data_IF_095989376743
#
_entry.id   IF_095989376743
#
_cell.length_a   1.000
_cell.length_b   1.000
_cell.length_c   1.000
_cell.angle_alpha   90.00
_cell.angle_beta   90.00
_cell.angle_gamma   90.00
#
_symmetry.space_group_name_H-M   'P 1'
#
loop_
_entity.id
_entity.type
_entity.pdbx_description
1 polymer ?
#
# COMPACT_ATOMS: atom_id res chain seq x y z
N UNK A 1 40.81 10.52 6.07
CA UNK A 1 38.74 11.11 5.90
C UNK A 1 37.88 9.81 6.21
N UNK A 2 36.83 10.19 6.48
CA UNK A 2 35.98 9.12 7.25
C UNK A 2 35.53 8.79 5.19
N UNK A 3 35.17 7.69 4.86
CA UNK A 3 34.94 7.01 3.96
C UNK A 3 33.59 6.41 4.06
N UNK A 4 32.31 6.11 3.11
CA UNK A 4 31.18 5.40 3.19
C UNK A 4 31.33 4.29 2.28
N UNK A 5 32.81 3.65 2.11
CA UNK A 5 32.79 2.36 1.79
C UNK A 5 31.74 0.98 1.79
N UNK A 6 31.22 1.19 3.03
CA UNK A 6 30.11 0.50 3.43
C UNK A 6 28.73 1.00 2.72
N UNK A 7 28.60 1.79 1.80
CA UNK A 7 27.23 2.28 1.39
C UNK A 7 26.44 1.31 0.35
N UNK A 8 27.38 0.50 -0.87
CA UNK A 8 26.93 -0.50 -1.48
C UNK A 8 26.02 -1.70 -0.46
N UNK A 9 26.87 -1.81 0.67
CA UNK A 9 26.60 -3.14 1.37
C UNK A 9 25.45 -2.88 1.86
N UNK A 10 25.24 -1.34 2.75
CA UNK A 10 23.82 -0.85 3.44
C UNK A 10 22.59 -0.59 2.39
N UNK A 11 23.10 -0.59 1.58
CA UNK A 11 22.04 -0.30 0.49
C UNK A 11 21.57 -1.71 -0.21
N UNK A 12 22.64 -2.64 -1.02
CA UNK A 12 22.07 -4.18 -1.07
C UNK A 12 21.52 -4.66 0.15
N UNK A 13 21.79 -4.55 1.33
CA UNK A 13 20.87 -5.53 2.24
C UNK A 13 19.88 -4.92 2.65
N UNK A 14 19.37 -3.27 2.00
CA UNK A 14 18.04 -2.75 1.98
C UNK A 14 17.20 -2.87 0.78
N UNK A 15 17.53 -3.98 0.17
CA UNK A 15 17.06 -4.31 -1.29
C UNK A 15 17.05 -3.44 -2.24
N UNK A 16 17.85 -2.59 -2.70
CA UNK A 16 18.08 -1.21 -3.43
C UNK A 16 19.06 -1.55 -4.25
N UNK A 17 18.63 -1.71 -5.64
CA UNK A 17 19.61 -2.39 -6.75
C UNK A 17 20.97 -1.11 -7.23
N UNK A 18 21.82 -2.18 -7.00
CA UNK A 18 23.13 -1.11 -6.46
C UNK A 18 24.04 -1.38 -8.14
N UNK A 19 24.30 -0.20 -8.81
CA UNK A 19 25.92 -0.31 -9.92
C UNK A 19 26.81 0.85 -8.66
N UNK A 20 28.00 -0.14 -9.54
CA UNK A 20 29.80 0.78 -8.77
C UNK A 20 30.10 1.10 -10.28
N UNK A 21 29.71 2.53 -9.54
CA UNK A 21 30.61 2.77 -11.13
C UNK A 21 32.37 3.50 -11.62
N UNK A 22 33.43 2.16 -11.68
CA UNK A 22 34.71 2.42 -11.45
C UNK A 22 34.98 2.52 -10.06
N UNK A 23 35.78 2.98 -9.87
CA UNK A 23 36.90 3.61 -8.48
C UNK A 23 36.08 4.38 -7.38
N UNK A 24 34.67 3.88 -7.12
CA UNK A 24 33.79 5.00 -6.82
C UNK A 24 34.39 4.70 -5.03
N UNK A 25 35.25 3.81 -4.88
CA UNK A 25 35.54 3.56 -3.40
C UNK A 25 36.78 4.53 -3.46
N UNK A 26 37.34 5.06 -4.27
CA UNK A 26 38.63 5.81 -4.19
C UNK A 26 38.65 7.10 -4.49
N UNK A 27 36.86 7.48 -5.21
CA UNK A 27 36.68 8.47 -5.66
C UNK A 27 36.39 9.68 -4.67
N UNK A 28 36.90 10.81 -4.69
CA UNK A 28 36.02 11.56 -3.67
C UNK A 28 37.27 12.99 -3.93
N UNK A 29 36.71 14.08 -3.62
CA UNK A 29 37.41 15.69 -4.19
C UNK A 29 38.42 15.77 -2.60
N UNK A 30 39.25 16.77 -2.31
CA UNK A 30 39.52 17.21 -1.58
C UNK A 30 39.01 18.17 -0.47
N UNK A 31 39.05 17.87 1.07
CA UNK A 31 38.33 18.25 2.07
C UNK A 31 37.98 17.32 3.34
N UNK A 32 37.28 17.85 4.39
CA UNK A 32 37.19 16.75 5.26
C UNK A 32 35.80 16.58 4.60
N UNK A 33 34.90 14.91 5.30
CA UNK A 33 33.89 14.56 5.40
C UNK A 33 33.74 13.53 6.63
N UNK A 34 31.98 14.19 6.95
CA UNK A 34 31.95 13.36 7.75
C UNK A 34 30.39 13.91 8.40
N UNK A 35 29.85 12.69 7.67
CA UNK A 35 28.42 12.81 6.85
C UNK A 35 27.62 12.50 8.41
N UNK A 36 26.52 13.56 8.18
CA UNK A 36 25.72 13.08 9.73
C UNK A 36 24.24 12.87 9.33
N UNK A 37 24.00 12.90 7.93
CA UNK A 37 22.34 12.98 7.15
C UNK A 37 22.50 13.06 5.69
N UNK A 38 21.39 13.01 4.72
CA UNK A 38 21.52 12.56 3.34
C UNK A 38 20.51 13.42 2.89
N UNK A 39 20.94 13.91 1.48
CA UNK A 39 20.25 15.19 0.78
C UNK A 39 20.08 14.98 -0.04
N UNK A 40 18.54 14.85 -0.63
CA UNK A 40 18.17 15.14 -2.23
C UNK A 40 18.17 16.00 -2.90
N UNK A 41 18.34 15.50 -4.15
CA UNK A 41 18.77 16.31 -5.39
C UNK A 41 18.05 15.73 -6.76
N UNK A 42 17.63 16.60 -7.99
CA UNK A 42 17.06 16.49 -8.88
C UNK A 42 18.25 16.62 -10.01
N UNK A 43 18.84 16.39 -10.95
CA UNK A 43 20.21 17.03 -11.81
C UNK A 43 19.64 17.91 -12.59
N UNK A 44 18.34 17.90 -12.76
CA UNK A 44 17.64 18.84 -14.05
C UNK A 44 18.02 18.13 -15.71
N UNK A 45 18.62 16.36 -15.29
CA UNK A 45 18.46 16.21 -16.71
C UNK A 45 17.44 15.06 -17.10
N UNK A 46 16.74 15.32 -18.13
CA UNK A 46 15.74 14.89 -18.49
C UNK A 46 16.07 13.29 -18.65
N UNK A 47 15.52 11.92 -17.94
CA UNK A 47 15.70 10.89 -17.90
C UNK A 47 14.34 10.01 -18.39
N UNK A 48 14.19 8.75 -19.14
CA UNK A 48 13.57 7.98 -19.56
C UNK A 48 13.97 6.65 -19.23
N UNK A 49 13.30 5.30 -19.46
CA UNK A 49 13.25 4.20 -20.10
C UNK A 49 14.80 3.96 -20.94
N UNK A 50 14.65 4.59 -21.94
CA UNK A 50 15.47 4.23 -22.89
C UNK A 50 16.43 5.08 -22.93
N UNK A 51 17.43 5.82 -21.79
CA UNK A 51 18.00 6.70 -21.15
C UNK A 51 18.10 7.15 -19.80
N UNK A 52 18.22 6.15 -18.71
CA UNK A 52 18.13 6.23 -17.61
C UNK A 52 18.46 6.73 -16.45
N UNK A 53 19.87 7.02 -16.86
CA UNK A 53 20.94 7.93 -16.44
C UNK A 53 21.89 8.95 -16.59
N UNK A 54 20.87 9.73 -17.56
CA UNK A 54 21.59 10.48 -18.50
C UNK A 54 22.64 11.28 -18.02
N UNK A 55 22.64 11.87 -16.57
CA UNK A 55 23.44 12.53 -16.01
C UNK A 55 24.69 12.32 -15.28
N UNK A 56 25.04 10.92 -15.41
CA UNK A 56 25.72 10.04 -14.62
C UNK A 56 27.31 10.29 -15.41
N UNK A 57 27.43 10.74 -16.21
CA UNK A 57 29.34 11.10 -16.53
C UNK A 57 29.45 12.42 -16.08
N UNK A 58 28.39 13.39 -15.88
CA UNK A 58 28.28 14.79 -15.31
C UNK A 58 28.80 14.84 -13.83
N UNK A 59 27.75 13.75 -13.19
CA UNK A 59 27.92 13.54 -11.64
C UNK A 59 29.32 12.88 -11.26
N UNK A 60 29.63 11.98 -11.94
CA UNK A 60 31.36 11.19 -11.97
C UNK A 60 32.22 12.28 -12.01
N UNK A 61 32.70 13.02 -13.47
CA UNK A 61 33.83 13.93 -13.73
C UNK A 61 33.42 15.57 -13.50
N UNK A 62 31.88 15.71 -13.26
CA UNK A 62 32.30 17.30 -12.80
C UNK A 62 31.43 17.84 -14.15
N UNK A 63 31.65 19.32 -13.83
CA UNK A 63 31.19 20.20 -14.94
C UNK A 63 32.67 21.30 -15.00
N UNK A 64 32.47 22.00 -15.90
CA UNK A 64 33.84 23.09 -16.20
C UNK A 64 33.95 24.72 -14.87
N UNK A 65 33.19 24.50 -14.29
CA UNK A 65 33.03 25.17 -12.99
C UNK A 65 32.56 24.40 -11.22
N UNK A 66 32.68 22.86 -11.39
CA UNK A 66 32.88 22.43 -10.46
C UNK A 66 33.33 21.40 -10.53
N UNK A 67 34.53 20.31 -10.13
CA UNK A 67 35.18 19.57 -10.30
C UNK A 67 34.17 18.14 -9.08
N UNK A 68 34.25 17.06 -10.21
CA UNK A 68 33.68 15.87 -9.67
C UNK A 68 34.44 15.31 -8.81
N UNK A 69 33.50 14.50 -7.88
CA UNK A 69 32.40 13.91 -8.04
C UNK A 69 31.28 15.07 -7.19
N UNK A 70 30.16 14.93 -8.02
CA UNK A 70 29.20 16.13 -7.72
C UNK A 70 27.59 14.99 -6.46
N UNK A 71 28.38 13.83 -6.50
CA UNK A 71 26.91 13.09 -5.76
C UNK A 71 27.97 11.93 -4.62
N UNK A 72 27.39 11.24 -4.00
CA UNK A 72 27.61 9.81 -3.61
C UNK A 72 26.94 8.56 -4.46
N UNK A 73 25.73 9.05 -4.62
CA UNK A 73 24.75 8.16 -5.50
C UNK A 73 24.17 9.04 -6.59
N UNK A 74 23.93 8.31 -7.93
CA UNK A 74 23.00 8.92 -8.91
C UNK A 74 21.92 7.97 -9.02
N UNK A 75 20.52 8.08 -8.47
CA UNK A 75 19.05 7.66 -8.85
C UNK A 75 18.68 7.54 -10.51
N UNK A 76 18.94 6.61 -11.19
CA UNK A 76 18.12 6.49 -13.09
C UNK A 76 16.92 6.80 -12.63
N UNK A 77 16.75 6.54 -13.58
CA UNK A 77 14.80 6.65 -14.04
C UNK A 77 14.10 5.60 -13.05
N UNK A 78 15.00 4.23 -13.13
CA UNK A 78 14.55 3.00 -13.12
C UNK A 78 14.89 2.79 -11.47
N UNK A 79 15.19 4.02 -10.49
CA UNK A 79 15.55 3.72 -9.22
C UNK A 79 16.93 2.68 -9.12
N UNK A 80 17.49 2.70 -9.80
CA UNK A 80 18.91 2.11 -9.93
C UNK A 80 19.48 2.77 -8.91
N UNK A 81 20.41 2.48 -7.87
CA UNK A 81 21.51 3.40 -7.36
C UNK A 81 22.99 3.30 -8.19
N UNK A 82 23.46 4.21 -8.87
CA UNK A 82 24.23 3.95 -9.27
C UNK A 82 26.06 5.04 -8.28
N UNK A 83 26.80 4.13 -7.75
CA UNK A 83 27.52 4.58 -6.40
C UNK A 83 28.82 5.04 -7.53
N UNK A 84 28.59 6.52 -6.40
CA UNK A 84 29.65 7.34 -7.33
C UNK A 84 31.09 8.06 -6.60
N UNK A 85 31.25 7.95 -5.48
CA UNK A 85 32.19 8.53 -4.38
C UNK A 85 31.58 7.82 -3.09
N UNK A 86 32.70 7.37 -2.22
CA UNK A 86 32.68 6.79 -1.33
C UNK A 86 33.38 8.26 -0.31
N UNK A 87 34.42 8.69 -0.57
CA UNK A 87 34.46 10.22 0.23
C UNK A 87 33.44 11.06 -0.62
N UNK A 88 34.33 12.44 0.21
CA UNK A 88 33.70 14.09 -0.09
C UNK A 88 33.75 13.89 -1.87
N UNK A 89 32.22 14.95 -2.01
CA UNK A 89 31.53 15.34 -2.95
C UNK A 89 30.81 17.00 -3.08
N UNK A 90 30.93 17.28 -4.15
CA UNK A 90 30.68 18.47 -4.58
C UNK A 90 29.52 18.68 -4.95
N UNK A 91 28.04 18.31 -3.88
CA UNK A 91 26.93 18.43 -4.21
C UNK A 91 26.16 19.60 -3.27
N UNK A 92 26.51 19.58 -2.05
CA UNK A 92 25.30 20.01 -1.40
C UNK A 92 26.00 21.66 -1.00
N UNK A 93 27.60 22.31 -1.29
CA UNK A 93 27.68 23.58 -1.12
C UNK A 93 28.24 23.92 0.58
N UNK A 94 27.46 25.70 0.27
CA UNK A 94 27.45 26.23 1.94
C UNK A 94 25.67 25.74 2.12
N UNK A 95 25.55 25.73 2.99
CA UNK A 95 24.22 25.34 3.70
C UNK A 95 23.78 26.44 4.99
N UNK A 96 22.62 26.51 4.68
CA UNK A 96 21.63 27.08 5.90
C UNK A 96 21.21 25.68 7.23
N UNK A 97 21.15 26.13 8.28
CA UNK A 97 20.53 25.80 9.18
C UNK A 97 19.04 24.74 8.86
N UNK A 98 19.08 23.91 9.19
CA UNK A 98 17.48 22.77 8.42
C UNK A 98 17.31 21.75 9.49
N UNK A 99 16.65 21.93 10.59
CA UNK A 99 16.21 21.11 11.60
C UNK A 99 17.51 20.81 12.27
N UNK A 100 17.97 19.40 12.20
CA UNK A 100 19.25 19.08 13.21
C UNK A 100 20.56 19.24 11.92
N UNK A 101 20.55 20.00 10.74
CA UNK A 101 21.50 20.12 9.88
C UNK A 101 21.80 21.27 10.40
N UNK A 102 23.03 21.27 11.05
CA UNK A 102 23.74 22.94 11.01
C UNK A 102 24.18 23.29 9.52
N UNK A 103 24.36 25.11 10.01
CA UNK A 103 24.65 25.77 8.89
C UNK A 103 26.21 25.46 8.99
N UNK A 104 26.60 25.54 7.17
CA UNK A 104 28.11 25.44 7.06
C UNK A 104 28.54 24.75 6.05
N UNK A 105 29.44 23.58 5.84
CA UNK A 105 29.91 22.98 4.64
C UNK A 105 28.48 21.67 4.50
N UNK A 106 28.10 21.49 3.54
CA UNK A 106 27.15 20.49 3.22
C UNK A 106 27.81 19.47 2.84
N UNK A 107 29.14 19.43 1.99
CA UNK A 107 30.24 18.69 1.38
C UNK A 107 30.34 17.64 2.39
N UNK A 108 30.92 18.57 3.47
CA UNK A 108 31.46 17.32 4.66
C UNK A 108 29.83 17.11 5.26
N UNK A 109 28.98 17.30 5.64
CA UNK A 109 27.93 16.79 6.50
C UNK A 109 26.58 15.94 5.94
N UNK A 110 27.04 15.88 4.20
CA UNK A 110 25.94 15.25 3.73
C UNK A 110 25.81 14.00 3.01
N UNK A 111 25.61 13.09 2.72
CA UNK A 111 25.69 12.07 1.92
C UNK A 111 24.40 12.31 0.93
N UNK A 112 24.97 12.27 -0.68
CA UNK A 112 23.97 13.00 -2.10
C UNK A 112 23.40 12.01 -2.88
N UNK A 113 22.33 12.10 -3.15
CA UNK A 113 21.44 11.65 -3.78
C UNK A 113 21.28 12.53 -4.98
N UNK A 114 21.84 12.35 -6.10
CA UNK A 114 21.23 12.81 -7.49
C UNK A 114 20.37 12.11 -8.39
N UNK A 115 18.91 12.73 -8.21
CA UNK A 115 17.58 11.44 -8.66
C UNK A 115 17.43 12.18 -10.53
N UNK A 116 18.11 11.74 -11.20
CA UNK A 116 17.51 11.90 -12.83
C UNK A 116 16.32 12.01 -13.03
N UNK A 117 16.25 13.16 -13.23
CA UNK A 117 14.55 14.10 -13.46
C UNK A 117 15.23 15.95 -13.96
N UNK A 118 14.13 16.06 -14.75
CA UNK A 118 14.74 17.51 -15.26
C UNK A 118 14.25 18.45 -14.36
N UNK A 119 13.25 18.20 -13.56
CA UNK A 119 12.50 19.37 -12.61
C UNK A 119 11.81 19.83 -13.40
N UNK A 120 11.19 20.17 -14.30
CA UNK A 120 10.48 21.21 -15.04
C UNK A 120 9.25 20.48 -15.67
N UNK A 121 8.84 19.85 -16.45
CA UNK A 121 7.96 18.92 -17.06
C UNK A 121 8.08 17.72 -16.73
N UNK A 122 9.11 16.92 -16.01
CA UNK A 122 9.16 15.85 -14.93
C UNK A 122 9.37 15.49 -13.97
N UNK A 123 8.62 14.93 -13.18
CA UNK A 123 8.47 14.72 -11.85
C UNK A 123 9.32 13.55 -11.17
N UNK A 124 9.91 12.90 -10.10
CA UNK A 124 10.69 11.62 -9.66
C UNK A 124 9.46 10.66 -9.95
N UNK A 125 10.01 9.19 -10.72
CA UNK A 125 8.90 8.42 -11.07
C UNK A 125 8.90 7.54 -9.74
N UNK A 126 8.11 6.53 -9.87
CA UNK A 126 7.84 5.50 -8.53
C UNK A 126 9.23 4.79 -7.47
N UNK A 127 9.57 4.67 -8.80
CA UNK A 127 11.04 3.30 -8.98
C UNK A 127 11.91 4.35 -7.54
N UNK A 128 11.89 5.99 -8.26
CA UNK A 128 13.08 6.83 -8.25
C UNK A 128 12.74 7.17 -6.49
N UNK A 129 11.74 7.37 -6.27
CA UNK A 129 11.57 7.70 -5.35
C UNK A 129 11.06 6.83 -3.87
N UNK A 130 10.86 5.76 -4.35
CA UNK A 130 10.73 4.03 -3.44
C UNK A 130 12.24 3.57 -2.99
N UNK A 131 12.79 4.05 -3.82
CA UNK A 131 14.45 3.31 -4.11
C UNK A 131 14.88 4.14 -2.93
N UNK A 132 14.85 5.78 -3.42
CA UNK A 132 15.06 6.77 -2.61
C UNK A 132 15.15 7.00 -0.87
N UNK A 133 13.88 6.57 -0.38
CA UNK A 133 13.76 6.83 0.75
C UNK A 133 13.81 5.38 1.35
N UNK A 134 14.02 4.31 0.92
CA UNK A 134 15.09 3.25 1.09
C UNK A 134 16.17 3.26 1.52
N UNK A 135 17.02 3.68 0.56
CA UNK A 135 18.02 3.81 0.57
C UNK A 135 18.39 5.05 1.71
N UNK A 136 17.44 6.17 1.83
CA UNK A 136 17.84 6.82 2.97
C UNK A 136 17.65 6.64 4.23
N UNK A 137 16.79 5.88 4.23
CA UNK A 137 16.41 4.77 5.30
C UNK A 137 17.67 3.99 6.33
N UNK A 138 17.87 3.28 5.01
CA UNK A 138 19.48 2.37 5.11
C UNK A 138 21.08 2.86 5.84
N UNK A 139 21.01 4.06 5.00
CA UNK A 139 22.12 5.33 5.85
C UNK A 139 22.20 5.73 6.90
N UNK A 140 20.67 6.35 7.20
CA UNK A 140 20.59 7.23 8.24
C UNK A 140 20.48 6.16 9.58
N UNK A 141 20.21 4.52 9.55
CA UNK A 141 19.81 3.99 10.37
C UNK A 141 21.44 3.27 10.94
N UNK A 142 22.50 3.54 9.39
CA UNK A 142 23.99 3.40 9.49
C UNK A 142 24.55 4.23 10.30
N UNK A 143 24.24 5.37 10.33
CA UNK A 143 24.74 6.83 10.74
C UNK A 143 23.63 7.17 12.40
N UNK A 144 23.02 6.13 12.87
CA UNK A 144 22.16 5.96 14.11
C UNK A 144 21.83 7.77 14.17
N UNK A 145 20.98 8.03 13.20
CA UNK A 145 20.42 9.29 12.78
C UNK A 145 18.66 8.80 12.27
N UNK A 146 17.67 9.24 13.09
CA UNK A 146 16.53 9.53 12.72
C UNK A 146 16.05 10.34 11.07
N UNK A 147 14.92 10.15 10.82
CA UNK A 147 14.34 11.05 9.56
C UNK A 147 14.49 12.59 9.39
N UNK A 148 14.82 12.79 10.66
CA UNK A 148 14.86 14.53 10.58
C UNK A 148 16.49 14.94 10.38
N UNK A 149 17.24 13.91 9.84
CA UNK A 149 18.28 14.19 9.03
C UNK A 149 18.29 14.00 7.95
N UNK A 150 16.93 13.81 6.83
CA UNK A 150 16.99 13.42 5.71
C UNK A 150 16.68 15.12 5.03
N UNK A 151 17.10 15.57 3.64
CA UNK A 151 16.91 16.83 3.26
C UNK A 151 16.32 16.85 2.06
N UNK A 152 15.98 17.58 1.48
CA UNK A 152 16.01 18.28 0.25
C UNK A 152 16.78 19.04 -0.28
N UNK A 153 17.69 19.47 -0.92
CA UNK A 153 18.47 20.64 -1.22
C UNK A 153 17.88 22.17 -0.76
N UNK A 154 16.60 22.25 -1.23
CA UNK A 154 15.79 23.52 -1.32
C UNK A 154 15.62 23.70 0.31
N UNK A 155 15.48 22.86 1.08
CA UNK A 155 15.74 23.18 2.89
C UNK A 155 16.66 23.64 3.17
N UNK A 156 18.36 23.24 2.53
CA UNK A 156 19.62 23.97 3.03
C UNK A 156 20.20 25.01 2.69
N UNK A 157 19.66 25.10 0.84
CA UNK A 157 20.13 25.70 0.13
C UNK A 157 20.00 27.82 0.98
N UNK A 158 21.31 28.00 0.75
CA UNK A 158 21.25 29.83 0.93
C UNK A 158 21.04 30.78 -0.18
N UNK A 159 20.35 30.09 -1.57
CA UNK A 159 20.42 30.58 -2.41
C UNK A 159 18.78 30.66 -3.21
N UNK A 160 18.25 29.98 -2.19
CA UNK A 160 16.75 29.93 -2.65
C UNK A 160 16.41 28.76 -3.78
N UNK A 161 17.18 27.73 -4.32
CA UNK A 161 17.18 26.86 -5.22
C UNK A 161 15.38 25.93 -4.58
N UNK A 162 14.81 25.33 -5.99
CA UNK A 162 13.54 24.82 -5.91
C UNK A 162 13.89 23.02 -6.05
N UNK A 163 15.13 23.01 -5.93
CA UNK A 163 16.00 21.33 -6.05
C UNK A 163 15.32 20.39 -4.51
N UNK A 164 14.76 19.30 -4.35
CA UNK A 164 13.94 18.51 -5.60
C UNK A 164 12.89 19.51 -5.83
N UNK A 165 12.09 19.38 -7.35
CA UNK A 165 11.19 19.71 -8.32
C UNK A 165 10.35 18.90 -7.25
N UNK A 166 9.08 19.41 -7.27
CA UNK A 166 7.75 18.96 -6.90
C UNK A 166 7.93 17.45 -5.68
N UNK A 167 9.06 17.40 -4.93
CA UNK A 167 8.64 16.36 -3.74
C UNK A 167 8.33 17.56 -2.50
N UNK A 168 7.50 16.98 -2.12
CA UNK A 168 7.22 16.91 -0.84
C UNK A 168 8.03 16.49 0.30
N UNK A 169 8.79 17.22 1.11
CA UNK A 169 9.88 16.91 1.73
C UNK A 169 9.63 16.59 3.38
N UNK A 170 8.46 16.90 3.38
CA UNK A 170 7.87 16.68 5.12
C UNK A 170 7.08 15.02 4.85
N UNK A 171 6.67 14.52 3.57
CA UNK A 171 6.06 13.27 3.33
C UNK A 171 7.32 12.36 3.48
N UNK A 172 8.43 12.90 2.60
CA UNK A 172 9.54 12.71 2.52
C UNK A 172 10.10 11.71 3.79
N UNK A 173 10.14 12.76 4.44
CA UNK A 173 10.45 12.35 5.60
C UNK A 173 9.60 11.11 6.33
N UNK A 174 8.68 11.43 6.51
CA UNK A 174 7.78 10.52 7.18
C UNK A 174 7.75 9.14 6.84
N UNK A 175 8.02 9.09 5.23
CA UNK A 175 8.21 7.57 4.45
C UNK A 175 9.30 7.13 5.34
N UNK A 176 10.78 7.87 5.38
CA UNK A 176 11.74 7.43 5.67
C UNK A 176 11.72 7.15 6.98
N UNK A 177 10.63 7.96 8.07
CA UNK A 177 11.27 7.50 9.72
C UNK A 177 10.12 6.63 9.93
N UNK A 178 9.04 5.76 9.22
CA UNK A 178 8.63 4.52 8.87
C UNK A 178 9.48 3.48 8.75
N UNK A 179 10.35 3.81 7.47
CA UNK A 179 10.68 2.76 7.06
C UNK A 179 11.78 2.27 8.00
N UNK A 180 12.66 3.73 8.87
CA UNK A 180 13.45 3.44 9.80
C UNK A 180 13.17 2.55 11.03
N UNK A 181 11.99 2.75 11.24
CA UNK A 181 11.24 2.42 12.57
C UNK A 181 11.19 0.34 12.67
N UNK A 182 11.68 0.07 11.56
CA UNK A 182 12.02 -1.63 11.11
C UNK A 182 10.70 -2.23 10.29
N UNK A 183 9.81 -1.25 10.13
CA UNK A 183 8.36 -1.75 9.91
C UNK A 183 8.82 -1.38 8.16
N UNK A 184 8.70 -1.68 6.90
CA UNK A 184 8.02 -0.94 5.48
C UNK A 184 6.78 -0.14 6.39
N UNK A 185 6.84 1.21 6.26
CA UNK A 185 5.36 1.74 6.87
C UNK A 185 3.96 1.35 5.54
N UNK A 186 3.86 -0.03 5.87
CA UNK A 186 2.29 -0.52 5.36
C UNK A 186 1.22 0.36 5.39
N UNK A 187 1.04 1.93 4.96
CA UNK A 187 0.14 2.82 5.16
C UNK A 187 -1.29 2.30 4.39
N UNK A 188 -1.98 2.42 5.43
CA UNK A 188 -3.23 2.13 4.24
C UNK A 188 -4.04 3.12 3.79
N UNK A 189 -3.87 2.95 2.22
CA UNK A 189 -4.21 4.03 1.20
C UNK A 189 -5.78 3.58 0.77
N UNK A 190 -6.29 4.96 0.16
CA UNK A 190 -7.31 4.96 -0.21
C UNK A 190 -7.42 5.85 -2.15
N UNK A 191 -7.92 4.83 -3.09
CA UNK A 191 -8.15 5.40 -4.27
C UNK A 191 -10.04 5.29 -4.89
N UNK A 192 -10.39 6.00 -5.23
CA UNK A 192 -11.39 5.98 -5.99
C UNK A 192 -12.02 5.85 -7.43
N UNK A 193 -12.40 4.84 -7.87
CA UNK A 193 -13.34 4.68 -9.20
C UNK A 193 -14.47 5.42 -9.60
N UNK A 194 -14.26 6.26 -10.89
CA UNK A 194 -15.57 7.87 -10.87
C UNK A 194 -16.16 6.67 -11.57
N UNK A 195 -17.59 6.79 -12.20
CA UNK A 195 -18.20 6.02 -13.63
C UNK A 195 -18.21 6.05 -14.56
N UNK A 196 -17.09 7.41 -14.93
CA UNK A 196 -16.09 6.84 -16.44
C UNK A 196 -14.92 5.99 -16.09
N UNK A 197 -14.71 5.19 -15.24
CA UNK A 197 -13.71 4.19 -14.79
C UNK A 197 -12.82 4.65 -14.46
N UNK A 198 -12.49 5.78 -14.65
CA UNK A 198 -10.86 6.72 -13.86
C UNK A 198 -10.74 6.44 -12.86
N UNK A 199 -9.52 6.21 -12.46
CA UNK A 199 -9.15 6.46 -10.75
C UNK A 199 -8.57 7.38 -10.11
N UNK A 200 -8.72 8.03 -9.16
CA UNK A 200 -7.76 8.63 -7.93
C UNK A 200 -6.33 8.34 -8.10
N UNK A 201 -5.45 8.70 -7.62
CA UNK A 201 -4.63 8.69 -7.01
C UNK A 201 -4.83 8.57 -6.01
N UNK A 202 -3.93 7.26 -5.34
CA UNK A 202 -3.88 6.91 -3.75
C UNK A 202 -3.67 8.18 -2.71
N UNK A 203 -4.18 8.07 -2.32
CA UNK A 203 -4.64 9.01 -0.89
C UNK A 203 -3.84 8.17 0.25
N UNK A 204 -3.28 8.95 1.57
CA UNK A 204 -2.69 8.36 2.28
C UNK A 204 -3.76 8.10 3.82
N UNK A 205 -4.62 7.17 4.01
CA UNK A 205 -5.83 7.08 5.52
C UNK A 205 -4.56 7.73 6.64
N UNK A 206 -3.83 8.04 6.88
CA UNK A 206 -2.77 8.11 7.76
C UNK A 206 -3.07 7.58 8.89
N UNK A 207 -2.59 5.57 8.95
CA UNK A 207 -2.59 4.67 9.55
C UNK A 207 -1.82 3.57 8.93
N UNK A 208 -0.56 2.70 9.33
CA UNK A 208 0.16 1.87 9.56
C UNK A 208 -0.91 0.31 9.33
N UNK A 209 -1.35 0.13 8.81
CA UNK A 209 -2.18 -1.55 8.93
C UNK A 209 -1.43 -2.73 8.61
N UNK A 210 -1.74 -3.89 8.69
CA UNK A 210 -1.47 -4.95 8.55
C UNK A 210 -2.40 -5.71 7.66
N UNK A 211 -3.78 -4.97 7.92
CA UNK A 211 -5.08 -5.82 6.78
C UNK A 211 -6.14 -4.17 6.71
N UNK A 212 -6.85 -4.95 5.66
CA UNK A 212 -7.52 -3.58 5.48
C UNK A 212 -8.77 -4.25 4.91
N UNK A 213 -9.82 -3.71 5.15
CA UNK A 213 -11.47 -3.59 4.68
C UNK A 213 -12.12 -2.77 4.23
N UNK A 214 -12.84 -2.53 3.46
CA UNK A 214 -14.07 -1.35 3.14
C UNK A 214 -15.31 -1.60 2.91
N UNK A 215 -16.27 -1.05 3.25
CA UNK A 215 -17.91 -1.36 3.06
C UNK A 215 -18.28 -0.12 2.83
N UNK A 216 -18.90 -0.08 1.25
CA UNK A 216 -20.10 1.25 1.22
C UNK A 216 -21.66 1.37 1.61
N UNK A 217 -21.80 2.29 1.85
CA UNK A 217 -23.12 1.99 2.54
C UNK A 217 -24.12 2.67 1.41
N UNK A 218 -25.48 2.51 2.06
CA UNK A 218 -27.00 2.84 1.53
C UNK A 218 -26.87 4.77 1.01
N UNK A 219 -26.31 5.17 2.13
CA UNK A 219 -26.22 6.93 2.34
C UNK A 219 -24.77 7.06 1.29
N UNK A 220 -24.06 6.63 1.00
CA UNK A 220 -22.91 6.58 0.14
C UNK A 220 -21.84 7.35 0.74
N UNK A 221 -22.38 6.75 2.33
CA UNK A 221 -20.72 6.84 2.79
C UNK A 221 -20.08 5.51 2.51
N UNK A 222 -18.87 5.39 3.66
CA UNK A 222 -18.54 3.97 3.25
C UNK A 222 -17.36 3.66 4.63
N UNK A 223 -17.37 2.65 5.40
CA UNK A 223 -16.86 1.94 6.21
C UNK A 223 -15.57 1.65 6.44
N UNK A 224 -14.53 2.26 7.09
CA UNK A 224 -13.11 1.70 6.68
C UNK A 224 -12.35 0.97 7.76
N UNK A 225 -11.94 -0.52 8.02
CA UNK A 225 -12.15 -1.24 9.00
C UNK A 225 -10.22 -1.65 9.06
N UNK A 226 -9.62 -1.21 9.46
CA UNK A 226 -7.76 -1.92 9.58
C UNK A 226 -7.71 -2.39 10.80
N UNK A 227 -6.57 -3.65 10.32
CA UNK A 227 -6.06 -4.28 11.79
C UNK A 227 -4.87 -3.30 11.83
N UNK A 228 -4.61 -2.58 12.90
CA UNK A 228 -3.44 -1.42 13.08
C UNK A 228 -1.89 -2.38 13.23
N UNK A 229 -0.62 -1.68 12.74
CA UNK A 229 0.55 -1.96 13.21
C UNK A 229 0.66 -2.62 14.45
N UNK A 230 -0.16 -2.25 15.40
CA UNK A 230 -0.27 -2.98 16.84
C UNK A 230 -1.00 -3.78 17.58
N UNK A 231 -1.68 -4.45 16.09
CA UNK A 231 -2.79 -5.30 15.55
C UNK A 231 -4.16 -5.26 16.52
N UNK A 232 -4.44 -3.42 16.92
CA UNK A 232 -6.08 -3.18 17.26
C UNK A 232 -6.53 -2.84 16.39
N UNK A 233 -7.75 -3.34 16.12
CA UNK A 233 -8.94 -3.31 14.80
C UNK A 233 -9.14 -1.54 14.91
N UNK A 234 -8.93 -0.73 14.10
CA UNK A 234 -9.69 0.56 13.96
C UNK A 234 -10.87 0.43 13.11
N UNK A 235 -11.31 1.89 13.23
CA UNK A 235 -12.36 1.64 12.15
C UNK A 235 -12.65 3.38 11.72
N UNK A 236 -12.78 3.82 10.58
CA UNK A 236 -13.37 5.47 10.52
C UNK A 236 -14.51 5.40 9.14
N UNK A 237 -15.11 6.27 8.94
CA UNK A 237 -16.03 6.80 8.06
C UNK A 237 -15.26 7.40 6.86
N UNK A 238 -15.63 7.38 5.74
CA UNK A 238 -15.64 8.23 4.45
C UNK A 238 -16.53 8.85 4.37
N UNK A 239 -16.79 10.25 4.39
CA UNK A 239 -18.36 11.10 4.55
C UNK A 239 -18.72 11.27 2.81
N UNK A 240 -19.57 11.38 2.65
CA UNK A 240 -19.96 11.47 1.30
C UNK A 240 -19.25 12.48 0.98
N UNK A 241 -18.94 13.40 1.08
CA UNK A 241 -18.19 14.49 0.33
C UNK A 241 -17.06 14.94 0.34
N UNK A 242 -16.24 13.17 0.83
CA UNK A 242 -15.09 12.40 0.56
C UNK A 242 -13.40 12.51 1.78
N UNK A 243 -14.42 12.90 3.32
CA UNK A 243 -13.13 13.85 3.67
C UNK A 243 -13.98 12.04 4.66
N UNK A 244 -12.99 12.16 5.86
CA UNK A 244 -12.79 11.00 6.57
C UNK A 244 -12.19 10.98 7.86
N UNK A 245 -13.27 10.54 8.88
CA UNK A 245 -13.04 10.88 10.38
C UNK A 245 -12.31 10.32 10.73
N UNK A 246 -11.14 10.74 12.02
CA UNK A 246 -10.52 10.35 12.29
C UNK A 246 -10.74 8.71 12.72
N UNK A 247 -9.60 7.90 13.18
CA UNK A 247 -9.45 6.13 13.33
C UNK A 247 -9.82 6.32 14.81
N UNK A 248 -10.53 5.30 15.09
CA UNK A 248 -11.14 4.75 16.16
C UNK A 248 -11.06 3.68 16.19
N UNK A 249 -10.11 3.18 17.72
CA UNK A 249 -10.07 1.95 17.90
C UNK A 249 -11.83 0.64 18.43
N UNK A 250 -12.21 -0.26 17.78
CA UNK A 250 -13.08 -0.69 18.03
C UNK A 250 -12.88 -1.53 19.78
N UNK A 251 -13.90 -0.85 20.44
CA UNK A 251 -13.85 -1.46 21.52
C UNK A 251 -14.36 -2.93 21.95
N UNK A 252 -13.50 -4.15 22.58
CA UNK A 252 -14.15 -5.27 22.58
C UNK A 252 -12.53 -6.23 23.99
N UNK A 253 -13.18 -7.19 23.94
CA UNK A 253 -12.28 -7.87 25.20
C UNK A 253 -11.81 -7.15 26.53
N UNK A 254 -12.70 -6.53 26.89
CA UNK A 254 -11.99 -5.37 27.99
C UNK A 254 -11.13 -3.80 27.56
N UNK A 255 -11.09 -4.09 26.67
CA UNK A 255 -9.83 -2.83 26.07
C UNK A 255 -10.50 -2.46 24.75
N UNK A 256 -9.17 -2.17 23.82
CA UNK A 256 -9.25 -1.91 21.80
C UNK A 256 -9.22 -3.39 21.73
N UNK A 257 -10.12 -3.87 20.93
CA UNK A 257 -9.86 -5.44 20.12
C UNK A 257 -8.41 -5.54 19.47
N UNK A 258 -8.28 -6.99 19.72
CA UNK A 258 -7.13 -7.05 18.87
C UNK A 258 -7.75 -8.29 17.59
N UNK A 259 -7.01 -7.93 16.46
CA UNK A 259 -7.24 -8.85 15.20
C UNK A 259 -6.27 -9.02 14.75
N UNK A 260 -6.39 -10.41 13.85
CA UNK A 260 -5.29 -10.58 12.55
C UNK A 260 -5.78 -10.58 11.14
N UNK A 261 -6.73 -10.67 11.24
CA UNK A 261 -7.44 -10.41 9.55
C UNK A 261 -9.06 -9.73 10.01
N UNK A 262 -9.56 -8.52 8.82
CA UNK A 262 -11.01 -7.96 9.16
C UNK A 262 -11.80 -8.15 8.08
N UNK A 263 -13.14 -8.24 7.80
CA UNK A 263 -13.86 -8.07 6.90
C UNK A 263 -15.05 -7.06 7.24
N UNK A 264 -15.78 -6.05 6.52
CA UNK A 264 -16.99 -5.35 6.50
C UNK A 264 -17.82 -5.56 5.70
N UNK A 265 -19.19 -5.38 5.99
CA UNK A 265 -20.18 -5.09 5.13
C UNK A 265 -21.26 -4.09 5.64
N UNK A 266 -21.29 -3.72 4.93
CA UNK A 266 -22.61 -2.64 5.05
C UNK A 266 -24.06 -3.10 4.36
N UNK A 267 -25.06 -2.78 5.83
CA UNK A 267 -26.46 -3.13 5.47
C UNK A 267 -27.09 -1.34 5.09
N UNK A 268 -28.65 -2.12 4.25
CA UNK A 268 -29.31 -1.36 3.73
C UNK A 268 -30.04 -0.69 4.83
N UNK A 269 -30.36 -1.03 6.02
CA UNK A 269 -30.48 -0.03 7.06
C UNK A 269 -29.75 0.35 7.75
N UNK A 270 -28.75 0.59 7.32
CA UNK A 270 -26.96 1.97 7.72
C UNK A 270 -26.59 1.45 8.90
N UNK A 271 -26.70 -0.07 9.42
CA UNK A 271 -25.96 -0.58 10.24
C UNK A 271 -24.50 -1.64 9.21
N UNK A 272 -23.30 -1.65 10.01
CA UNK A 272 -22.36 -2.20 9.39
C UNK A 272 -22.18 -3.51 10.02
N UNK A 273 -21.48 -4.44 9.66
CA UNK A 273 -20.74 -5.63 11.04
C UNK A 273 -19.49 -6.13 10.22
N UNK A 274 -18.68 -6.07 11.27
CA UNK A 274 -16.96 -6.24 11.05
C UNK A 274 -16.82 -7.91 11.15
N UNK A 275 -16.49 -8.52 10.67
CA UNK A 275 -15.90 -9.97 11.07
C UNK A 275 -14.27 -9.83 11.25
N UNK A 276 -13.69 -10.15 12.79
CA UNK A 276 -12.36 -10.43 12.33
C UNK A 276 -12.04 -12.28 12.64
N UNK A 277 -10.48 -12.09 12.93
CA UNK A 277 -9.52 -13.58 13.39
C UNK A 277 -9.05 -12.98 14.41
N UNK A 278 -8.85 -13.12 15.66
CA UNK A 278 -8.01 -13.42 16.44
C UNK A 278 -6.51 -14.39 16.43
N UNK A 279 -5.54 -13.86 17.48
CA UNK A 279 -4.68 -14.59 16.97
C UNK A 279 -4.22 -16.30 17.22
N UNK A 280 -5.07 -16.48 17.83
CA UNK A 280 -5.13 -18.16 17.51
C UNK A 280 -6.44 -18.69 16.41
N UNK A 281 -6.73 -17.58 15.67
CA UNK A 281 -7.77 -17.77 14.52
C UNK A 281 -8.80 -18.12 14.60
N UNK A 282 -9.82 -17.66 16.63
CA UNK A 282 -11.01 -17.57 16.54
C UNK A 282 -11.92 -16.50 15.56
N UNK A 283 -12.93 -16.77 15.02
CA UNK A 283 -13.70 -15.84 14.64
C UNK A 283 -15.01 -15.14 15.19
N UNK A 284 -14.77 -13.57 15.26
CA UNK A 284 -15.54 -12.88 16.03
C UNK A 284 -16.29 -12.00 15.28
N UNK A 285 -17.43 -11.33 15.50
CA UNK A 285 -17.95 -10.38 14.58
C UNK A 285 -19.05 -9.35 15.94
N UNK A 286 -18.91 -8.02 15.41
CA UNK A 286 -19.25 -6.85 16.15
C UNK A 286 -20.26 -6.13 15.11
N UNK A 287 -21.46 -5.85 15.30
CA UNK A 287 -22.44 -5.02 14.87
C UNK A 287 -21.93 -3.20 15.48
N UNK A 288 -21.93 -2.68 13.85
CA UNK A 288 -22.37 -0.93 14.04
C UNK A 288 -23.46 -0.88 13.71
N UNK A 289 -24.36 -0.01 15.00
CA UNK A 289 -25.51 0.78 15.03
C UNK A 289 -25.34 1.95 13.99
N UNK A 290 -26.54 2.46 13.48
CA UNK A 290 -26.85 3.43 12.73
C UNK A 290 -26.02 4.72 13.74
N UNK A 291 -26.29 4.65 14.87
CA UNK A 291 -25.72 6.08 16.18
C UNK A 291 -24.27 5.86 16.33
N UNK A 292 -23.42 4.70 15.60
CA UNK A 292 -22.54 4.79 15.69
C UNK A 292 -21.49 4.17 17.26
N UNK A 293 -22.33 3.23 17.49
CA UNK A 293 -22.14 2.43 18.57
C UNK A 293 -22.06 1.36 18.51
N UNK A 294 -20.98 -0.08 18.96
CA UNK A 294 -20.75 -1.30 18.41
C UNK A 294 -21.14 -2.22 19.62
N UNK A 295 -21.56 -3.19 19.01
CA UNK A 295 -22.07 -4.41 20.56
C UNK A 295 -20.76 -4.85 20.56
N UNK A 296 -20.83 -5.35 21.54
CA UNK A 296 -20.11 -6.44 21.95
C UNK A 296 -19.34 -7.56 20.94
N UNK A 297 -18.15 -7.97 20.91
CA UNK A 297 -18.18 -8.80 19.99
C UNK A 297 -18.45 -10.54 20.43
N UNK A 298 -19.55 -11.28 19.44
CA UNK A 298 -19.66 -12.27 19.46
C UNK A 298 -19.09 -13.47 18.89
N UNK A 299 -18.87 -14.55 19.68
CA UNK A 299 -18.38 -15.57 18.66
C UNK A 299 -18.95 -16.08 17.56
N UNK A 300 -18.33 -16.60 16.47
CA UNK A 300 -19.10 -17.77 15.61
C UNK A 300 -18.71 -18.73 15.32
N UNK A 301 -18.08 -19.47 16.46
CA UNK A 301 -17.87 -20.81 16.80
C UNK A 301 -17.15 -21.42 15.94
N UNK A 302 -16.08 -20.95 15.41
CA UNK A 302 -14.84 -21.16 14.41
C UNK A 302 -13.48 -20.94 14.44
N UNK A 303 -12.96 -21.76 13.78
CA UNK A 303 -11.52 -20.89 13.50
C UNK A 303 -11.15 -20.34 12.36
N UNK A 304 -10.61 -19.56 11.75
CA UNK A 304 -10.19 -19.51 10.42
C UNK A 304 -8.59 -18.59 10.41
N UNK A 305 -7.77 -18.95 8.82
CA UNK A 305 -7.13 -18.33 8.40
C UNK A 305 -7.09 -16.78 7.82
N UNK A 306 -8.42 -16.61 6.96
CA UNK A 306 -9.36 -15.88 7.00
C UNK A 306 -10.56 -15.81 6.46
N UNK A 307 -10.77 -14.47 6.00
CA UNK A 307 -12.48 -14.49 6.81
C UNK A 307 -13.04 -13.05 5.59
N UNK A 308 -14.20 -13.45 5.28
CA UNK A 308 -14.95 -11.96 4.54
C UNK A 308 -16.32 -12.18 4.47
N UNK A 309 -17.24 -11.34 4.82
CA UNK A 309 -18.59 -11.03 4.99
C UNK A 309 -18.78 -10.24 3.39
N UNK A 310 -20.36 -10.50 3.15
CA UNK A 310 -21.26 -9.98 2.19
C UNK A 310 -22.64 -9.31 2.83
N UNK A 311 -23.18 -8.04 2.93
CA UNK A 311 -24.38 -7.95 3.08
C UNK A 311 -25.45 -8.18 1.89
N UNK A 312 -26.19 -8.69 2.15
CA UNK A 312 -27.63 -9.14 0.86
C UNK A 312 -28.65 -7.77 0.93
N UNK A 313 -29.13 -7.48 -0.13
CA UNK A 313 -30.65 -6.83 -0.49
C UNK A 313 -31.71 -7.38 0.54
N UNK A 314 -31.58 -8.28 1.02
CA UNK A 314 -32.95 -9.03 1.83
C UNK A 314 -32.72 -8.68 3.31
N UNK A 315 -31.41 -8.26 3.92
CA UNK A 315 -30.79 -7.69 5.18
C UNK A 315 -30.33 -9.22 5.52
N UNK A 316 -29.47 -9.99 5.09
CA UNK A 316 -29.15 -11.04 5.09
C UNK A 316 -27.54 -11.08 5.09
N UNK A 317 -26.73 -11.22 5.59
CA UNK A 317 -25.28 -11.66 5.48
C UNK A 317 -24.83 -12.85 5.61
N UNK A 318 -23.74 -12.92 3.87
CA UNK A 318 -22.95 -14.27 4.13
C UNK A 318 -21.21 -14.24 4.49
N UNK A 319 -21.08 -14.93 5.54
CA UNK A 319 -19.90 -14.60 5.89
C UNK A 319 -19.16 -16.38 5.67
N UNK A 320 -17.69 -15.91 4.62
CA UNK A 320 -17.04 -17.07 4.11
C UNK A 320 -15.85 -16.59 4.63
N UNK A 321 -15.29 -17.92 5.20
CA UNK A 321 -14.21 -18.24 5.92
C UNK A 321 -13.27 -19.50 4.81
N UNK A 322 -12.09 -19.06 5.39
CA UNK A 322 -10.90 -20.21 4.82
C UNK A 322 -10.53 -20.88 6.38
N UNK A 323 -10.60 -22.19 6.63
CA UNK A 323 -10.28 -22.97 7.87
C UNK A 323 -9.05 -23.42 8.15
N UNK A 324 -9.03 -23.65 9.08
CA UNK A 324 -7.41 -24.15 9.56
C UNK A 324 -7.00 -25.70 8.69
N UNK A 325 -8.26 -26.29 8.02
CA UNK A 325 -7.78 -27.02 7.05
C UNK A 325 -7.77 -27.13 5.73
N UNK A 326 -7.89 -25.36 5.32
CA UNK A 326 -7.98 -24.59 3.99
C UNK A 326 -9.15 -24.80 3.20
N UNK A 327 -10.31 -25.33 3.97
CA UNK A 327 -11.73 -25.49 3.29
C UNK A 327 -12.52 -24.60 3.28
N UNK A 328 -12.85 -23.85 2.40
CA UNK A 328 -13.65 -22.69 2.29
C UNK A 328 -15.40 -23.16 2.67
N UNK A 329 -15.16 -22.40 4.05
CA UNK A 329 -16.70 -22.70 4.37
C UNK A 329 -17.62 -21.25 4.49
N UNK A 330 -18.68 -21.22 4.28
CA UNK A 330 -19.69 -20.05 4.40
C UNK A 330 -21.20 -20.71 5.23
N UNK A 331 -21.45 -19.49 5.86
CA UNK A 331 -22.80 -19.44 6.43
C UNK A 331 -23.74 -18.24 6.63
N UNK A 332 -24.67 -18.54 6.52
CA UNK A 332 -25.70 -17.23 6.80
C UNK A 332 -26.17 -16.43 7.72
N UNK A 333 -25.76 -14.92 7.62
CA UNK A 333 -26.37 -14.41 9.00
C UNK A 333 -28.43 -14.27 8.86
N UNK A 334 -29.03 -14.72 9.83
CA UNK A 334 -30.29 -14.17 9.23
C UNK A 334 -30.43 -12.68 9.41
N UNK A 335 -31.76 -11.91 9.11
CA UNK A 335 -31.74 -10.77 9.40
C UNK A 335 -32.16 -10.58 11.11
N UNK A 336 -32.62 -11.69 11.77
CA UNK A 336 -33.04 -11.66 13.24
C UNK A 336 -31.39 -11.47 14.06
N UNK A 337 -30.24 -11.67 13.22
CA UNK A 337 -29.01 -11.90 13.98
C UNK A 337 -28.41 -13.06 14.19
N UNK A 338 -29.54 -14.14 14.05
CA UNK A 338 -28.71 -15.86 14.22
C UNK A 338 -28.19 -16.17 12.75
N UNK A 339 -27.52 -17.29 13.07
CA UNK A 339 -26.68 -17.53 11.85
C UNK A 339 -27.08 -19.04 11.72
N UNK A 340 -27.05 -19.46 10.21
CA UNK A 340 -27.18 -21.16 10.08
C UNK A 340 -25.44 -21.75 10.54
N UNK A 341 -25.07 -22.94 10.53
CA UNK A 341 -24.20 -23.52 10.48
C UNK A 341 -23.00 -23.32 9.51
N UNK A 342 -21.47 -23.50 9.84
CA UNK A 342 -21.14 -23.78 8.46
C UNK A 342 -21.09 -24.60 7.68
N UNK A 343 -21.34 -24.41 6.72
CA UNK A 343 -20.88 -25.13 5.58
C UNK A 343 -19.79 -25.41 4.32
N UNK A 344 -19.06 -26.59 3.80
CA UNK A 344 -17.70 -26.25 3.07
C UNK A 344 -18.72 -26.16 1.22
N UNK A 345 -18.12 -25.58 0.71
CA UNK A 345 -18.49 -24.84 -0.44
C UNK A 345 -17.69 -25.82 -1.05
N UNK A 346 -18.88 -26.47 -2.24
CA UNK A 346 -18.38 -27.80 -3.21
C UNK A 346 -17.45 -27.26 -4.35
N UNK A 347 -16.43 -27.65 -4.38
CA UNK A 347 -16.11 -27.58 -5.80
C UNK A 347 -14.45 -28.37 -6.14
N UNK A 348 -14.10 -28.17 -6.90
CA UNK A 348 -12.90 -29.35 -7.43
C UNK A 348 -13.16 -30.62 -7.21
N UNK A 349 -14.69 -31.40 -7.26
CA UNK A 349 -14.98 -32.87 -6.91
C UNK A 349 -14.89 -33.01 -5.43
N UNK A 350 -14.85 -31.77 -4.71
CA UNK A 350 -15.15 -32.27 -3.17
C UNK A 350 -15.35 -31.24 -2.42
N UNK A 351 -15.15 -30.89 -1.41
CA UNK A 351 -14.72 -29.41 -0.23
C UNK A 351 -13.70 -28.31 -1.19
N UNK A 352 -14.32 -27.49 -1.73
CA UNK A 352 -13.33 -26.35 -1.91
C UNK A 352 -12.15 -26.11 -1.53
N UNK A 353 -10.54 -25.81 -1.53
CA UNK A 353 -9.83 -24.96 -0.58
C UNK A 353 -9.61 -24.34 -1.18
N UNK A 354 -8.86 -22.83 -0.26
CA UNK A 354 -8.65 -21.64 -0.79
C UNK A 354 -7.46 -21.08 0.25
N UNK A 355 -6.74 -20.14 0.16
CA UNK A 355 -5.85 -19.13 1.04
C UNK A 355 -6.37 -17.95 0.97
N UNK A 356 -6.91 -17.12 0.39
CA UNK A 356 -7.93 -15.87 0.58
C UNK A 356 -8.84 -16.64 -0.01
N UNK A 357 -10.17 -15.54 0.89
CA UNK A 357 -11.38 -15.67 0.35
C UNK A 357 -11.93 -13.53 0.13
N UNK A 358 -12.77 -13.69 -0.60
CA UNK A 358 -13.78 -12.67 -0.61
C UNK A 358 -15.08 -12.79 -1.04
N UNK A 359 -15.82 -11.94 -0.73
CA UNK A 359 -17.47 -12.07 -0.95
C UNK A 359 -18.26 -10.92 -1.45
N UNK A 360 -18.99 -11.11 -2.35
CA UNK A 360 -20.16 -10.24 -2.64
C UNK A 360 -21.56 -10.20 -2.61
N UNK A 361 -22.14 -9.73 -2.28
CA UNK A 361 -23.61 -9.79 -2.50
C UNK A 361 -24.31 -8.82 -3.62
N UNK A 362 -25.09 -9.02 -4.37
CA UNK A 362 -25.88 -8.45 -5.79
C UNK A 362 -27.37 -8.33 -4.91
N UNK A 363 -27.78 -7.28 -5.79
CA UNK A 363 -29.27 -6.85 -5.53
C UNK A 363 -30.22 -7.88 -6.43
N UNK A 364 -30.02 -8.90 -6.89
CA UNK A 364 -30.76 -10.39 -7.38
C UNK A 364 -30.80 -11.65 -6.53
N UNK A 365 -30.43 -10.93 -5.25
CA UNK A 365 -30.43 -11.97 -3.99
C UNK A 365 -29.03 -13.09 -4.13
N UNK A 366 -28.12 -13.08 -5.59
CA UNK A 366 -26.99 -13.77 -5.68
C UNK A 366 -26.31 -13.39 -5.04
N UNK A 367 -24.95 -14.63 -4.40
CA UNK A 367 -23.73 -13.77 -3.81
C UNK A 367 -23.07 -14.46 -5.05
N UNK A 368 -21.09 -13.95 -4.93
CA UNK A 368 -20.19 -14.04 -5.81
C UNK A 368 -19.12 -14.55 -4.97
N UNK A 369 -18.73 -15.53 -4.74
CA UNK A 369 -17.16 -15.93 -3.74
C UNK A 369 -15.92 -15.94 -4.95
N UNK A 370 -14.87 -15.25 -4.14
CA UNK A 370 -13.87 -15.29 -5.13
C UNK A 370 -12.96 -15.64 -4.34
N UNK A 371 -11.63 -17.05 -4.42
CA UNK A 371 -10.95 -17.46 -3.76
C UNK A 371 -9.32 -17.64 -4.79
N UNK A 372 -8.31 -17.35 -4.32
CA UNK A 372 -7.25 -18.23 -4.26
C UNK A 372 -6.95 -19.41 -3.89
N UNK A 373 -5.96 -19.80 -4.83
CA UNK A 373 -5.75 -21.20 -4.15
C UNK A 373 -3.97 -21.20 -4.07
N UNK A 374 -3.46 -22.57 -3.25
CA UNK A 374 -2.65 -22.48 -2.78
C UNK A 374 -1.46 -22.37 -3.61
N UNK A 375 -1.67 -22.28 -4.91
CA UNK A 375 -0.64 -21.81 -6.40
C UNK A 375 -1.13 -20.28 -6.55
N UNK A 376 -1.81 -19.91 -5.82
CA UNK A 376 -2.15 -18.55 -6.29
C UNK A 376 -2.86 -18.29 -7.11
N UNK A 377 -3.66 -19.32 -8.06
CA UNK A 377 -4.60 -19.44 -9.30
C UNK A 377 -5.76 -18.44 -8.56
N UNK A 378 -6.75 -17.83 -9.08
CA UNK A 378 -7.99 -17.37 -8.76
C UNK A 378 -8.91 -17.74 -9.09
N UNK A 379 -10.01 -18.42 -8.44
CA UNK A 379 -11.52 -18.39 -8.79
C UNK A 379 -12.45 -17.97 -8.13
N UNK A 380 -13.31 -18.14 -8.98
CA UNK A 380 -14.70 -17.71 -8.20
C UNK A 380 -16.33 -18.71 -8.48
N UNK A 381 -16.73 -18.48 -8.00
CA UNK A 381 -18.37 -19.36 -7.78
C UNK A 381 -19.32 -18.14 -7.40
N UNK A 382 -20.77 -18.55 -8.24
CA UNK A 382 -21.89 -17.75 -7.57
C UNK A 382 -22.73 -18.67 -7.05
N UNK A 383 -23.49 -18.12 -5.71
CA UNK A 383 -24.53 -18.83 -4.94
C UNK A 383 -25.85 -18.27 -5.40
N UNK A 384 -26.62 -19.36 -6.30
CA UNK A 384 -27.42 -18.88 -7.03
C UNK A 384 -28.66 -18.32 -5.66
N UNK A 385 -30.10 -17.74 -6.18
CA UNK A 385 -30.61 -17.49 -4.53
C UNK A 385 -31.55 -18.70 -3.94
N UNK A 386 -31.73 -19.65 -4.88
CA UNK A 386 -31.93 -21.07 -4.59
C UNK A 386 -30.84 -21.72 -3.72
N UNK A 387 -29.74 -21.06 -3.25
CA UNK A 387 -28.74 -21.81 -2.28
C UNK A 387 -27.89 -22.38 -2.80
N UNK A 388 -27.95 -22.98 -4.47
CA UNK A 388 -27.06 -23.62 -5.20
C UNK A 388 -25.92 -23.09 -5.76
N UNK A 389 -24.56 -23.49 -5.35
CA UNK A 389 -23.62 -22.93 -6.49
C UNK A 389 -23.26 -23.43 -7.65
N UNK A 390 -22.65 -22.55 -8.42
CA UNK A 390 -22.09 -22.65 -9.72
C UNK A 390 -20.69 -23.54 -9.74
N UNK A 391 -20.13 -24.55 -10.59
CA UNK A 391 -18.97 -25.04 -10.74
C UNK A 391 -17.74 -23.74 -10.18
N UNK A 392 -17.04 -23.81 -9.92
CA UNK A 392 -15.58 -22.67 -9.97
C UNK A 392 -15.07 -22.68 -11.49
N UNK A 393 -14.91 -21.08 -11.67
CA UNK A 393 -14.59 -20.61 -12.92
C UNK A 393 -13.37 -20.35 -13.05
N UNK A 394 -12.33 -20.12 -13.74
CA UNK A 394 -10.99 -19.34 -13.46
C UNK A 394 -11.15 -17.94 -13.95
N UNK A 395 -11.03 -17.01 -12.98
CA UNK A 395 -10.29 -15.70 -13.43
C UNK A 395 -8.89 -15.83 -14.34
N UNK A 396 -8.31 -16.47 -14.47
CA UNK A 396 -7.34 -16.08 -15.24
C UNK A 396 -6.03 -15.35 -15.30
N UNK A 397 -5.35 -15.26 -13.63
CA UNK A 397 -4.61 -14.60 -13.29
C UNK A 397 -4.44 -15.82 -11.75
N UNK A 398 -3.03 -15.20 -11.54
CA UNK A 398 -2.49 -15.44 -10.05
C UNK A 398 -2.07 -14.17 -9.19
N UNK A 399 -3.11 -14.45 -7.56
CA UNK A 399 -2.94 -13.40 -6.61
C UNK A 399 -2.41 -13.47 -5.32
N UNK A 400 -2.11 -13.16 -4.56
CA UNK A 400 -1.51 -13.08 -3.42
C UNK A 400 -2.87 -12.68 -2.21
N UNK A 401 -3.31 -12.20 -3.15
CA UNK A 401 -4.87 -11.23 -2.15
C UNK A 401 -5.81 -11.35 -3.27
N UNK A 402 -7.06 -10.84 -2.61
CA UNK A 402 -8.55 -10.67 -3.58
C UNK A 402 -10.01 -10.05 -3.15
N UNK A 403 -9.96 -9.09 -3.90
CA UNK A 403 -11.46 -8.45 -3.27
C UNK A 403 -12.44 -8.50 -4.49
N UNK A 404 -14.29 -8.52 -3.70
CA UNK A 404 -15.21 -8.29 -5.05
C UNK A 404 -16.03 -7.24 -4.20
N UNK A 405 -16.82 -6.73 -4.65
CA UNK A 405 -17.65 -6.09 -4.40
C UNK A 405 -18.60 -5.79 -6.05
N UNK A 406 -19.77 -6.10 -5.52
CA UNK A 406 -21.28 -6.03 -5.91
C UNK A 406 -21.58 -4.58 -5.95
N UNK A 407 -22.27 -3.93 -7.32
CA UNK A 407 -22.95 -2.85 -7.58
C UNK A 407 -24.23 -2.86 -8.26
N UNK A 408 -24.60 -1.99 -7.61
CA UNK A 408 -26.26 -1.54 -8.20
C UNK A 408 -26.44 -1.74 -9.64
N UNK A 409 -25.49 -1.87 -10.81
CA UNK A 409 -26.35 -2.23 -11.51
C UNK A 409 -26.34 -4.04 -12.56
N UNK A 410 -25.50 -4.62 -11.02
CA UNK A 410 -25.27 -6.14 -11.37
C UNK A 410 -24.27 -6.28 -12.08
N UNK A 411 -23.25 -5.41 -12.45
CA UNK A 411 -21.77 -5.48 -12.24
C UNK A 411 -20.84 -6.01 -10.84
N UNK A 412 -19.70 -6.47 -11.05
CA UNK A 412 -18.88 -6.39 -9.97
C UNK A 412 -17.83 -6.08 -10.61
N UNK A 413 -16.80 -5.34 -9.20
CA UNK A 413 -15.63 -4.59 -9.23
C UNK A 413 -14.37 -6.10 -8.42
N UNK A 414 -13.93 -6.28 -9.20
CA UNK A 414 -12.36 -7.25 -8.74
C UNK A 414 -11.24 -6.44 -8.71
N UNK A 415 -10.76 -6.55 -7.36
CA UNK A 415 -9.52 -6.19 -7.07
C UNK A 415 -8.34 -7.41 -6.70
N UNK A 416 -7.39 -7.47 -7.42
CA UNK A 416 -6.33 -8.35 -6.76
C UNK A 416 -5.12 -7.40 -6.78
N UNK A 417 -4.22 -8.70 -5.46
CA UNK A 417 -2.38 -8.27 -5.87
C UNK A 417 -2.06 -9.32 -6.33
N UNK A 418 -1.14 -9.11 -7.48
CA UNK A 418 -0.70 -9.73 -8.42
C UNK A 418 0.61 -10.43 -7.37
N UNK A 419 1.27 -11.52 -8.34
CA UNK A 419 2.73 -12.17 -7.97
C UNK A 419 3.83 -11.08 -7.86
N UNK A 420 4.09 -10.00 -8.55
CA UNK A 420 4.84 -8.78 -8.47
C UNK A 420 3.77 -7.39 -7.72
N UNK A 421 3.60 -7.84 -6.99
CA UNK A 421 2.51 -6.83 -5.92
C UNK A 421 1.88 -5.66 -6.29
N UNK A 422 1.31 -5.84 -7.72
CA UNK A 422 1.02 -5.04 -8.71
C UNK A 422 -0.90 -4.99 -8.05
N UNK A 423 -1.56 -3.88 -7.75
CA UNK A 423 -2.73 -3.98 -7.51
C UNK A 423 -3.48 -3.90 -8.87
N UNK A 424 -4.18 -4.95 -9.42
CA UNK A 424 -5.07 -5.15 -10.89
C UNK A 424 -6.18 -5.11 -10.63
N UNK A 425 -7.08 -4.57 -11.46
CA UNK A 425 -8.46 -4.47 -11.48
C UNK A 425 -9.30 -4.91 -12.50
N UNK A 426 -10.31 -5.64 -12.18
CA UNK A 426 -11.52 -5.80 -13.70
C UNK A 426 -12.57 -5.53 -12.92
N UNK A 427 -13.73 -5.43 -14.43
CA UNK A 427 -14.78 -5.35 -13.91
C UNK A 427 -15.47 -6.54 -14.73
N UNK A 428 -16.77 -7.64 -13.65
CA UNK A 428 -17.72 -8.48 -14.37
C UNK A 428 -18.38 -8.07 -15.12
N UNK A 429 -18.86 -8.31 -16.20
CA UNK A 429 -20.52 -7.20 -16.41
C UNK A 429 -21.47 -7.90 -16.51
N UNK A 430 -22.73 -7.86 -16.35
CA UNK A 430 -23.86 -8.69 -15.95
C UNK A 430 -24.09 -9.98 -16.52
N UNK A 431 -23.33 -10.24 -18.27
CA UNK A 431 -23.46 -11.16 -18.76
C UNK A 431 -22.82 -12.16 -18.37
N UNK A 432 -22.17 -11.74 -17.15
CA UNK A 432 -20.76 -12.72 -16.75
C UNK A 432 -20.10 -12.69 -17.03
N UNK A 433 -19.59 -12.03 -18.78
CA UNK A 433 -17.63 -12.09 -19.00
C UNK A 433 -17.29 -11.44 -18.48
N UNK A 434 -16.13 -11.09 -18.57
CA UNK A 434 -14.84 -10.09 -17.66
C UNK A 434 -14.13 -9.45 -18.64
N UNK A 435 -13.49 -8.20 -17.97
CA UNK A 435 -12.76 -6.96 -18.89
C UNK A 435 -11.29 -8.01 -18.37
N UNK A 436 -10.78 -7.47 -19.56
CA UNK A 436 -8.83 -7.51 -19.02
C UNK A 436 -8.66 -7.11 -17.84
N UNK A 437 -8.05 -7.32 -17.16
CA UNK A 437 -6.83 -6.92 -15.64
C UNK A 437 -6.21 -5.50 -16.53
N UNK A 438 -6.13 -4.37 -15.50
CA UNK A 438 -5.89 -3.11 -15.52
C UNK A 438 -5.10 -2.86 -14.27
N UNK A 439 -3.85 -2.33 -14.86
CA UNK A 439 -3.12 -1.94 -13.14
C UNK A 439 -3.88 -0.62 -12.57
N UNK A 440 -4.15 -0.27 -11.25
CA UNK A 440 -4.56 0.33 -10.89
C UNK A 440 -3.33 1.91 -10.75
N UNK A 441 -3.36 2.88 -11.10
CA UNK A 441 -2.60 4.24 -10.76
C UNK A 441 -1.72 4.32 -9.74
N UNK A 442 -0.81 3.93 -9.50
CA UNK A 442 -0.47 4.23 -7.62
C UNK A 442 0.89 6.11 -8.33
N UNK A 443 1.81 6.12 -7.27
CA UNK A 443 2.70 7.10 -7.42
C UNK A 443 3.81 7.00 -7.98
N UNK A 444 3.54 7.47 -9.29
CA UNK A 444 4.27 7.33 -10.54
C UNK A 444 4.65 5.97 -11.25
N UNK A 445 3.71 5.38 -11.16
CA UNK A 445 3.40 3.66 -11.73
C UNK A 445 2.58 2.74 -11.14
N UNK A 446 2.02 1.64 -11.54
CA UNK A 446 1.35 0.64 -10.80
C UNK A 446 1.26 0.74 -9.30
N UNK A 447 0.04 1.08 -8.86
CA UNK A 447 -0.03 0.91 -7.51
C UNK A 447 0.38 -0.64 -6.93
N UNK A 448 0.64 -0.49 -5.51
CA UNK A 448 1.43 -1.83 -5.30
C UNK A 448 1.01 -2.26 -3.84
N UNK A 449 0.46 -2.91 -3.38
CA UNK A 449 0.28 -3.41 -1.87
C UNK A 449 -0.09 -5.29 -1.47
N UNK A 450 0.20 -5.30 -0.25
CA UNK A 450 -0.14 -6.58 0.47
C UNK A 450 -1.56 -6.78 0.46
N UNK A 451 -2.62 -6.43 1.06
CA UNK A 451 -3.55 -6.50 1.34
C UNK A 451 -5.38 -5.46 0.75
N UNK A 452 -5.80 -6.19 -0.09
CA UNK A 452 -6.74 -4.82 -0.68
C UNK A 452 -8.14 -5.38 -0.02
N UNK A 453 -9.10 -4.28 -0.21
CA UNK A 453 -10.41 -4.29 0.16
C UNK A 453 -11.36 -3.20 -1.06
N UNK A 454 -11.81 -3.72 -1.52
CA UNK A 454 -12.86 -2.91 -2.38
C UNK A 454 -14.22 -2.72 -1.95
N UNK A 455 -15.12 -1.62 -2.18
CA UNK A 455 -16.58 -1.32 -2.01
C UNK A 455 -17.42 -0.71 -3.55
N UNK A 456 -17.84 -1.05 -3.74
CA UNK A 456 -19.34 -0.38 -4.30
C UNK A 456 -20.04 0.76 -3.98
N UNK A 457 -20.52 2.03 -4.17
CA UNK A 457 -21.22 3.05 -3.89
C UNK A 457 -22.45 2.51 -4.37
N UNK A 458 -23.80 3.22 -4.19
CA UNK A 458 -25.35 3.56 -4.97
C UNK A 458 -24.91 4.18 -5.92
N UNK A 459 -23.98 5.36 -6.02
CA UNK A 459 -23.64 6.11 -6.99
C UNK A 459 -22.46 5.87 -8.15
N UNK A 460 -22.86 4.04 -8.00
CA UNK A 460 -22.07 3.33 -9.31
C UNK A 460 -19.86 3.88 -8.89
N UNK A 461 -19.72 4.72 -8.17
CA UNK A 461 -18.67 4.61 -8.14
C UNK A 461 -18.31 3.80 -7.49
N UNK A 462 -16.84 3.34 -7.64
CA UNK A 462 -16.35 2.26 -6.41
C UNK A 462 -14.92 2.63 -5.80
N UNK A 463 -14.53 2.01 -4.82
CA UNK A 463 -13.77 2.82 -3.56
C UNK A 463 -12.50 0.98 -3.42
N UNK A 464 -11.16 1.61 -3.61
CA UNK A 464 -10.18 0.49 -3.06
C UNK A 464 -9.25 0.81 -2.49
N UNK A 465 -9.10 0.09 -1.43
CA UNK A 465 -8.08 0.60 0.43
C UNK A 465 -7.15 -0.84 0.46
N UNK A 466 -5.79 -0.22 0.25
CA UNK A 466 -4.99 -1.16 0.52
C UNK A 466 -3.98 -0.87 1.38
N UNK A 467 -3.19 -2.04 2.25
CA UNK A 467 -2.28 -2.10 2.29
C UNK A 467 -0.99 -1.64 1.87
N UNK A 468 -0.46 -0.33 1.56
CA UNK A 468 0.86 -0.60 0.77
C UNK A 468 2.26 -1.26 0.83
N UNK A 469 3.48 -0.88 0.50
CA UNK A 469 4.79 -0.99 0.88
C UNK A 469 5.74 0.01 1.20
#
# INVERSE_FOLDING_TARGET
MATIVWLADVLRAAGVQVIEEGDWRGRAVSGSFAPIGVLWHHTAATSSPGNPAPALGTVIDGRDDLEGPLCHALVDYNGVFHLISAGRANHAGATRASGPIPAGDGNTLLVGWEIDYNGVDQVMTAAQYSASVTATAAVLRQLGRDASFARGHRETSTTGKIDPYAVDLDRMRADVAAQLSGGSPTAALHSLRRVNGTWTTFGALGKVAKDVAIAGMADGTAQVAVIGGDDVVYHRVRRVDGTFTPFGALPGFGGPAKGRQVSIAGFEDGTSQVVITLSDGAVYHALRRVNGTWTTFGALGTTAKDVAIAGMADGTAQVAVIGGDDVVYHRVRRVDGTFTPFGALPGFGGPAKGRQVSIAGFEDGTSQVVITLSDGAVYHALRRVNGTWTTFGALGTTAKDVAIAGMPDGTAQIAVIGGDDVVYHRVRRVDGTFTPYGALPGFGGPAKGRRVGIAGSPDATSQVVINAF
#
